data_IF_818588276043
#
_entry.id   IF_818588276043
#
_cell.length_a   1.000
_cell.length_b   1.000
_cell.length_c   1.000
_cell.angle_alpha   90.00
_cell.angle_beta   90.00
_cell.angle_gamma   90.00
#
_symmetry.space_group_name_H-M   'P 1'
#
loop_
_entity.id
_entity.type
_entity.pdbx_description
1 polymer ?
#
# COMPACT_ATOMS: atom_id res chain seq x y z
N UNK A 1 -13.85 7.18 29.80
CA UNK A 1 -13.91 6.45 28.47
C UNK A 1 -15.17 6.99 27.66
N UNK A 2 -16.21 6.86 27.73
CA UNK A 2 -17.36 7.08 27.60
C UNK A 2 -17.43 8.74 26.92
N UNK A 3 -17.72 9.64 28.51
CA UNK A 3 -17.38 11.35 27.96
C UNK A 3 -16.05 11.78 27.36
N UNK A 4 -15.60 10.66 27.30
CA UNK A 4 -14.31 11.12 26.30
C UNK A 4 -14.32 10.96 24.76
N UNK A 5 -15.02 10.10 24.51
CA UNK A 5 -15.43 9.38 23.19
C UNK A 5 -16.63 10.26 22.73
N UNK A 6 -17.50 10.95 23.58
CA UNK A 6 -18.73 12.21 23.21
C UNK A 6 -18.09 13.06 22.94
N UNK A 7 -17.15 13.88 23.85
CA UNK A 7 -16.11 14.78 23.47
C UNK A 7 -16.08 15.20 21.90
N UNK A 8 -14.95 13.92 21.58
CA UNK A 8 -14.63 13.59 20.38
C UNK A 8 -15.50 13.49 19.18
N UNK A 9 -16.84 13.13 19.33
CA UNK A 9 -17.79 13.13 18.59
C UNK A 9 -18.32 14.69 18.29
N UNK A 10 -18.89 15.26 19.21
CA UNK A 10 -19.20 16.91 19.03
C UNK A 10 -18.20 17.53 18.15
N UNK A 11 -16.58 17.67 18.49
CA UNK A 11 -15.59 18.03 17.72
C UNK A 11 -15.80 18.18 16.14
N UNK A 12 -16.18 16.49 16.10
CA UNK A 12 -15.67 15.77 14.97
C UNK A 12 -17.24 16.37 14.02
N UNK A 13 -18.53 16.77 14.43
CA UNK A 13 -19.65 17.76 14.21
C UNK A 13 -19.54 18.60 13.72
N UNK A 14 -18.78 19.35 14.67
CA UNK A 14 -18.59 21.31 14.28
C UNK A 14 -17.73 21.38 13.10
N UNK A 15 -16.48 20.12 12.91
CA UNK A 15 -15.70 20.20 12.16
C UNK A 15 -16.44 19.94 10.88
N UNK A 16 -16.99 18.55 10.90
CA UNK A 16 -18.24 18.40 9.38
C UNK A 16 -18.88 19.67 8.66
N UNK A 17 -19.96 20.35 9.87
CA UNK A 17 -20.48 21.47 9.83
C UNK A 17 -19.54 22.37 9.22
N UNK A 18 -18.36 22.74 9.79
CA UNK A 18 -17.53 24.29 9.22
C UNK A 18 -16.96 23.58 7.90
N UNK A 19 -16.98 22.89 7.93
CA UNK A 19 -16.54 21.73 6.08
C UNK A 19 -17.42 22.00 5.28
N UNK A 20 -18.58 21.67 5.42
CA UNK A 20 -19.76 21.89 4.31
C UNK A 20 -20.16 22.91 4.41
N UNK A 21 -20.12 24.17 5.44
CA UNK A 21 -20.06 25.27 5.45
C UNK A 21 -19.33 26.52 4.56
N UNK A 22 -18.29 25.78 4.73
CA UNK A 22 -16.76 26.55 3.97
C UNK A 22 -17.13 26.14 2.37
N UNK A 23 -17.23 24.97 2.04
CA UNK A 23 -17.66 24.24 0.68
C UNK A 23 -18.72 25.20 -0.17
N UNK A 24 -19.61 25.36 0.51
CA UNK A 24 -20.81 26.10 -0.01
C UNK A 24 -20.70 27.47 -0.06
N UNK A 25 -19.54 28.16 0.78
CA UNK A 25 -19.18 29.24 0.86
C UNK A 25 -18.06 29.91 -0.29
N UNK A 26 -17.15 29.17 -0.68
CA UNK A 26 -16.53 29.10 -1.14
C UNK A 26 -16.25 28.25 -2.37
N UNK A 27 -17.07 27.18 -2.56
CA UNK A 27 -17.41 26.36 -3.77
C UNK A 27 -16.65 25.25 -3.95
N UNK A 28 -16.56 24.31 -4.96
CA UNK A 28 -15.48 23.86 -5.48
C UNK A 28 -13.90 23.80 -5.45
N UNK A 29 -12.83 22.95 -5.34
CA UNK A 29 -11.61 23.55 -5.84
C UNK A 29 -11.57 23.57 -7.15
N UNK A 30 -12.75 22.99 -8.06
CA UNK A 30 -12.30 23.45 -9.23
C UNK A 30 -12.95 24.61 -9.71
N UNK A 31 -12.53 25.02 -11.25
CA UNK A 31 -12.88 26.20 -11.79
C UNK A 31 -14.34 25.56 -11.95
N UNK A 32 -15.58 26.73 -12.25
CA UNK A 32 -17.07 26.77 -12.97
C UNK A 32 -16.85 26.01 -14.64
N UNK A 33 -17.40 24.94 -14.36
CA UNK A 33 -17.43 24.34 -15.99
C UNK A 33 -16.14 23.32 -16.06
N UNK A 34 -14.97 23.41 -15.18
CA UNK A 34 -14.17 22.49 -15.40
C UNK A 34 -14.82 20.96 -15.71
N UNK A 35 -14.30 20.49 -17.26
CA UNK A 35 -14.54 19.33 -17.29
C UNK A 35 -13.26 18.29 -17.10
N UNK A 36 -13.18 17.42 -16.47
CA UNK A 36 -11.47 16.91 -16.55
C UNK A 36 -11.96 15.87 -18.09
N UNK A 37 -10.91 15.96 -19.03
CA UNK A 37 -10.42 15.71 -19.94
C UNK A 37 -9.79 13.76 -19.73
N UNK A 38 -10.28 13.43 -19.30
CA UNK A 38 -10.43 11.76 -18.68
C UNK A 38 -10.28 11.22 -19.90
N UNK A 39 -9.54 9.92 -20.34
CA UNK A 39 -10.62 9.11 -21.06
C UNK A 39 -11.29 7.66 -20.53
N UNK A 40 -12.66 7.28 -21.08
CA UNK A 40 -13.51 6.80 -20.95
C UNK A 40 -13.23 5.48 -20.22
N UNK A 41 -11.78 5.32 -20.74
CA UNK A 41 -10.91 3.79 -20.26
C UNK A 41 -9.61 3.64 -19.92
N UNK A 42 -9.37 3.62 -18.94
CA UNK A 42 -8.23 3.50 -18.33
C UNK A 42 -7.30 1.46 -18.24
N UNK A 43 -6.33 1.65 -18.95
CA UNK A 43 -5.67 -0.07 -19.37
C UNK A 43 -4.57 -0.28 -18.21
N UNK A 44 -4.64 -0.36 -16.73
CA UNK A 44 -3.43 -0.35 -15.85
C UNK A 44 -3.04 -1.64 -15.93
N UNK A 45 -1.57 -1.85 -15.43
CA UNK A 45 -0.91 -3.27 -15.34
C UNK A 45 -0.83 -3.06 -14.33
N UNK A 46 -1.05 -4.31 -13.12
CA UNK A 46 -0.29 -4.42 -11.75
C UNK A 46 0.06 -5.41 -11.76
N UNK A 47 1.33 -5.76 -12.66
CA UNK A 47 2.15 -7.01 -12.97
C UNK A 47 3.32 -6.69 -11.69
N UNK A 48 3.60 -7.59 -10.96
CA UNK A 48 4.07 -7.73 -10.15
C UNK A 48 5.52 -9.51 -10.15
N UNK A 49 6.35 -9.48 -9.50
CA UNK A 49 7.65 -9.95 -9.78
C UNK A 49 8.47 -10.47 -8.44
N UNK A 50 8.21 -11.99 -8.56
CA UNK A 50 8.99 -12.44 -7.27
C UNK A 50 8.20 -12.73 -6.05
N UNK A 51 6.82 -12.50 -6.18
CA UNK A 51 5.58 -12.67 -5.08
C UNK A 51 5.48 -14.23 -5.11
N UNK A 52 5.27 -14.93 -5.71
CA UNK A 52 4.94 -16.81 -5.50
C UNK A 52 6.77 -16.96 -4.71
N UNK A 53 7.40 -16.70 -5.19
CA UNK A 53 8.90 -17.06 -4.35
C UNK A 53 8.89 -16.52 -2.53
N UNK A 54 8.59 -15.26 -2.98
CA UNK A 54 8.39 -14.63 -1.09
C UNK A 54 7.91 -15.58 -0.28
N UNK A 55 6.62 -16.12 -1.08
CA UNK A 55 5.51 -16.87 -0.74
C UNK A 55 5.54 -18.04 -0.26
N UNK A 56 6.70 -18.80 -1.28
CA UNK A 56 7.39 -20.08 -0.69
C UNK A 56 8.62 -19.70 0.17
N UNK A 57 8.96 -19.34 0.57
CA UNK A 57 9.92 -18.74 1.65
C UNK A 57 9.48 -18.76 2.80
N UNK A 58 8.27 -17.90 3.02
CA UNK A 58 7.31 -18.12 3.97
C UNK A 58 6.79 -18.73 4.52
N UNK A 59 6.49 -19.61 4.19
CA UNK A 59 5.51 -20.83 4.20
C UNK A 59 6.32 -22.10 4.61
N UNK A 60 8.06 -21.95 4.61
CA UNK A 60 9.14 -22.84 4.81
C UNK A 60 9.33 -22.37 6.06
N UNK A 61 9.43 -20.94 6.76
CA UNK A 61 9.75 -20.53 7.93
C UNK A 61 9.15 -20.98 9.21
N UNK A 62 9.72 -21.44 9.94
CA UNK A 62 8.84 -21.91 11.25
C UNK A 62 8.18 -20.67 11.79
N UNK A 63 7.68 -21.10 13.27
CA UNK A 63 7.05 -20.07 13.99
C UNK A 63 7.82 -19.30 14.49
N UNK A 64 9.01 -19.62 15.21
CA UNK A 64 10.14 -18.36 15.86
C UNK A 64 10.01 -17.47 15.01
N UNK A 65 11.00 -17.99 13.54
CA UNK A 65 11.32 -16.83 12.61
C UNK A 65 10.09 -15.86 12.23
N UNK A 66 8.70 -16.66 12.22
CA UNK A 66 7.41 -15.43 12.04
C UNK A 66 7.06 -14.89 12.87
N UNK A 67 7.23 -14.74 14.22
CA UNK A 67 7.00 -14.28 15.04
C UNK A 67 7.82 -12.87 14.97
N UNK A 68 8.82 -13.69 14.92
CA UNK A 68 10.23 -12.69 15.27
C UNK A 68 10.17 -11.30 13.41
N UNK A 69 9.71 -12.30 12.98
CA UNK A 69 9.07 -11.24 11.46
C UNK A 69 7.97 -10.17 12.27
N UNK A 70 6.91 -10.79 12.37
CA UNK A 70 5.84 -9.85 13.04
C UNK A 70 6.40 -8.99 14.10
N UNK A 71 7.08 -9.16 15.31
CA UNK A 71 7.82 -8.35 16.19
C UNK A 71 8.11 -7.05 15.78
N UNK A 72 9.15 -7.27 14.20
CA UNK A 72 9.39 -6.26 13.57
C UNK A 72 8.86 -5.14 12.72
N UNK A 73 7.80 -5.97 11.68
CA UNK A 73 7.20 -5.39 10.19
C UNK A 73 5.70 -5.88 10.35
N UNK A 74 4.94 -6.57 11.40
CA UNK A 74 3.55 -6.30 11.49
C UNK A 74 3.26 -7.28 10.59
N UNK A 75 1.84 -7.21 10.10
CA UNK A 75 1.06 -8.23 9.35
C UNK A 75 1.68 -7.52 7.84
N UNK A 76 2.50 -7.00 7.96
CA UNK A 76 3.35 -7.17 6.00
C UNK A 76 3.01 -8.54 5.29
N UNK A 77 3.51 -9.86 5.86
CA UNK A 77 3.61 -10.99 5.37
C UNK A 77 2.21 -11.27 4.72
N UNK A 78 1.48 -10.62 4.79
CA UNK A 78 -0.30 -11.05 4.62
C UNK A 78 -0.14 -10.62 3.21
N UNK A 79 0.48 -9.19 3.03
CA UNK A 79 0.52 -9.19 1.29
C UNK A 79 0.85 -9.54 0.57
N UNK A 80 1.61 -10.50 0.82
CA UNK A 80 2.13 -11.60 -0.49
C UNK A 80 1.22 -12.66 -0.42
N UNK A 81 0.21 -12.81 0.59
CA UNK A 81 -1.20 -14.16 -0.01
C UNK A 81 -2.33 -13.06 -0.41
N UNK A 82 -2.17 -12.07 -0.25
CA UNK A 82 -3.48 -11.05 -1.07
C UNK A 82 -3.52 -11.25 -2.73
N UNK A 83 -4.70 -12.00 -2.87
CA UNK A 83 -4.52 -12.21 -4.42
C UNK A 83 -5.27 -11.22 -5.02
N UNK A 84 -4.14 -10.76 -6.46
CA UNK A 84 -5.31 -9.27 -7.35
C UNK A 84 -5.83 -10.03 -7.81
N UNK A 85 -7.05 -9.11 -7.57
CA UNK A 85 -8.11 -9.25 -8.79
C UNK A 85 -8.26 -8.20 -10.09
N UNK A 86 -7.09 -8.72 -10.78
CA UNK A 86 -7.16 -7.54 -11.78
C UNK A 86 -8.31 -6.73 -12.20
N UNK A 87 -8.94 -7.88 -13.16
CA UNK A 87 -10.38 -6.72 -12.97
C UNK A 87 -10.96 -6.09 -11.50
N UNK A 88 -11.23 -5.84 -10.88
CA UNK A 88 -11.72 -5.26 -9.79
C UNK A 88 -10.76 -4.56 -9.46
N UNK A 89 -9.37 -3.88 -10.00
CA UNK A 89 -8.43 -3.24 -10.04
C UNK A 89 -8.52 -2.03 -10.92
N UNK A 90 -8.74 -2.53 -12.12
CA UNK A 90 -8.68 -1.86 -13.22
C UNK A 90 -10.82 -1.32 -13.47
N UNK A 91 -11.03 -1.86 -13.15
CA UNK A 91 -12.92 -1.11 -12.53
C UNK A 91 -12.69 -0.30 -11.84
N UNK A 92 -11.82 -0.09 -10.46
CA UNK A 92 -11.69 0.58 -9.35
C UNK A 92 -10.99 1.75 -9.95
N UNK A 93 -9.95 1.99 -10.99
CA UNK A 93 -9.41 2.76 -11.14
C UNK A 93 -10.02 4.15 -12.23
N UNK A 94 -10.81 3.08 -12.73
CA UNK A 94 -11.67 4.23 -13.78
C UNK A 94 -12.34 5.32 -12.66
N UNK A 95 -12.71 4.88 -11.66
CA UNK A 95 -13.64 5.72 -10.79
C UNK A 95 -12.31 7.09 -9.67
N UNK A 96 -11.05 6.38 -10.30
CA UNK A 96 -9.96 7.86 -9.47
C UNK A 96 -10.37 8.99 -10.37
N UNK A 97 -10.54 9.86 -9.33
CA UNK A 97 -10.98 11.15 -9.64
C UNK A 97 -9.43 12.34 -9.65
N UNK A 98 -8.36 12.42 -10.64
CA UNK A 98 -7.21 13.40 -10.58
C UNK A 98 -7.20 14.79 -9.68
N UNK A 99 -8.68 15.28 -9.80
CA UNK A 99 -8.90 16.54 -9.35
C UNK A 99 -9.10 16.58 -8.29
N UNK A 100 -9.55 15.66 -7.66
CA UNK A 100 -10.38 15.41 -5.73
C UNK A 100 -8.43 14.64 -5.00
N UNK A 101 -8.06 13.75 -6.14
CA UNK A 101 -7.18 12.83 -5.24
C UNK A 101 -7.92 11.89 -4.63
N UNK A 102 -9.43 11.42 -5.04
CA UNK A 102 -9.98 10.29 -4.45
C UNK A 102 -11.07 9.39 -5.24
N UNK A 103 -11.61 8.30 -5.09
CA UNK A 103 -12.60 7.71 -5.84
C UNK A 103 -13.87 8.53 -6.20
N UNK A 104 -14.80 9.04 -6.85
CA UNK A 104 -15.77 9.76 -6.53
C UNK A 104 -16.94 8.47 -7.56
N UNK A 105 -17.96 7.91 -6.73
CA UNK A 105 -18.55 6.91 -6.85
C UNK A 105 -20.02 7.22 -6.93
N UNK A 106 -20.26 8.06 -7.89
CA UNK A 106 -21.94 8.82 -7.85
C UNK A 106 -21.94 10.33 -7.32
N UNK A 107 -22.39 9.64 -5.54
CA UNK A 107 -22.57 10.79 -4.44
C UNK A 107 -21.79 10.51 -3.63
N UNK A 108 -20.73 9.19 -3.31
CA UNK A 108 -20.04 8.82 -2.66
C UNK A 108 -18.09 9.08 -3.07
N UNK A 109 -17.59 9.63 -2.22
CA UNK A 109 -16.68 9.68 -2.38
C UNK A 109 -15.44 9.19 -1.24
N UNK A 110 -14.35 8.48 -1.70
CA UNK A 110 -13.60 7.81 -1.03
C UNK A 110 -11.97 7.02 -1.20
N UNK A 111 -11.37 7.77 -0.15
CA UNK A 111 -9.56 7.76 -0.09
C UNK A 111 -9.51 6.80 1.03
N UNK A 112 -7.96 6.64 0.70
CA UNK A 112 -7.63 5.45 1.85
C UNK A 112 -6.89 6.91 2.71
N UNK A 113 -7.44 6.35 3.98
CA UNK A 113 -6.56 7.64 4.44
C UNK A 113 -5.19 6.56 5.61
N UNK A 114 -4.73 7.58 7.11
CA UNK A 114 -3.28 6.76 7.51
C UNK A 114 -3.42 6.22 8.01
N UNK A 115 -4.93 6.14 9.07
CA UNK A 115 -5.54 5.62 9.99
C UNK A 115 -5.71 4.31 9.50
N UNK A 116 -6.35 4.04 8.25
CA UNK A 116 -6.71 2.53 7.80
C UNK A 116 -5.39 1.85 7.24
N UNK A 117 -4.59 2.73 6.34
CA UNK A 117 -3.39 1.99 6.49
C UNK A 117 -2.56 1.62 7.27
N UNK A 118 -2.55 2.57 8.45
CA UNK A 118 -1.39 1.93 9.55
C UNK A 118 -2.02 0.96 10.33
N UNK A 119 -3.58 0.77 10.49
CA UNK A 119 -4.35 -0.70 10.64
C UNK A 119 -4.07 -1.32 9.99
N UNK A 120 -4.22 -1.42 8.91
CA UNK A 120 -3.64 -2.53 7.68
C UNK A 120 -2.03 -3.29 7.78
N UNK A 121 -1.67 -2.19 8.03
CA UNK A 121 -0.01 -2.81 8.83
C UNK A 121 0.18 -3.24 9.98
N UNK A 122 -0.46 -2.98 11.01
CA UNK A 122 -0.32 -3.30 12.18
C UNK A 122 1.03 -3.27 12.93
N UNK A 123 2.10 -2.37 11.88
CA UNK A 123 3.55 -2.66 12.24
C UNK A 123 4.12 -1.95 14.17
N UNK A 124 4.36 -2.56 14.83
CA UNK A 124 4.21 -2.54 16.03
C UNK A 124 5.74 -1.05 16.37
N UNK A 125 6.50 -1.19 15.81
CA UNK A 125 8.02 -0.40 16.13
C UNK A 125 7.34 0.91 15.29
N UNK A 126 6.61 1.34 14.71
CA UNK A 126 6.12 2.36 14.72
C UNK A 126 5.50 3.56 15.67
N UNK A 127 6.28 4.89 15.14
CA UNK A 127 5.75 5.97 16.49
C UNK A 127 4.82 6.72 15.10
N UNK A 128 3.19 7.01 15.11
CA UNK A 128 2.19 7.29 14.57
C UNK A 128 2.67 8.91 13.77
N UNK A 129 3.90 9.08 15.27
CA UNK A 129 4.28 11.25 15.10
C UNK A 129 5.47 11.36 14.13
N UNK A 130 6.22 9.84 13.91
CA UNK A 130 7.33 10.25 12.99
C UNK A 130 7.04 10.33 11.34
N UNK A 131 6.95 10.85 11.00
CA UNK A 131 7.07 11.03 9.17
C UNK A 131 8.12 10.89 8.47
N UNK A 132 7.82 10.48 7.16
CA UNK A 132 9.32 9.91 6.55
C UNK A 132 9.26 11.20 6.01
N UNK A 133 10.66 11.85 6.51
CA UNK A 133 11.47 13.07 5.75
C UNK A 133 12.76 12.58 5.33
N UNK A 134 13.50 12.97 3.88
CA UNK A 134 14.63 13.07 3.70
C UNK A 134 15.32 13.46 4.23
N UNK A 135 16.35 12.58 4.34
CA UNK A 135 17.80 13.08 5.37
C UNK A 135 18.19 14.18 4.52
N UNK A 136 19.41 14.80 5.18
CA UNK A 136 20.24 15.80 4.22
C UNK A 136 21.77 14.96 3.86
N UNK A 137 21.58 13.84 5.08
CA UNK A 137 23.03 12.98 5.15
C UNK A 137 22.68 11.78 4.96
N UNK A 138 22.11 11.08 4.02
CA UNK A 138 21.59 9.73 3.40
C UNK A 138 23.06 8.88 3.03
N UNK A 139 23.41 7.74 3.75
CA UNK A 139 24.37 6.98 3.06
C UNK A 139 24.09 6.53 1.96
N UNK A 140 25.15 6.21 1.46
CA UNK A 140 25.70 5.47 0.06
C UNK A 140 24.16 4.45 -0.01
N UNK A 141 23.79 4.10 -1.48
CA UNK A 141 23.01 2.86 -1.83
C UNK A 141 23.76 2.05 -1.16
N UNK A 142 25.30 1.80 -1.79
CA UNK A 142 25.83 0.45 -1.13
C UNK A 142 25.92 0.52 0.55
N UNK A 143 26.69 1.25 1.19
CA UNK A 143 26.52 1.56 2.33
C UNK A 143 25.12 0.95 3.59
N UNK A 144 24.19 1.76 2.91
CA UNK A 144 22.74 0.78 3.61
C UNK A 144 22.56 -0.51 3.31
N UNK A 145 23.02 -1.45 1.61
CA UNK A 145 22.89 -2.48 1.40
C UNK A 145 23.76 -3.32 2.33
N UNK A 146 24.77 -2.69 2.60
CA UNK A 146 26.28 -3.50 3.87
C UNK A 146 25.08 -3.73 4.78
N UNK A 147 24.89 -2.49 5.12
CA UNK A 147 24.24 -2.70 6.79
C UNK A 147 22.72 -3.71 6.36
N UNK A 148 21.92 -3.37 6.00
CA UNK A 148 20.83 -4.65 6.42
C UNK A 148 21.34 -6.02 5.88
N UNK A 149 21.98 -6.19 4.86
CA UNK A 149 22.19 -7.42 4.24
C UNK A 149 23.46 -8.05 5.19
N UNK A 150 24.37 -6.91 6.43
CA UNK A 150 25.47 -7.96 6.35
C UNK A 150 26.62 -8.50 5.49
N UNK A 151 26.93 -8.18 3.90
CA UNK A 151 27.26 -8.55 3.19
C UNK A 151 28.69 -7.30 3.00
N UNK A 152 29.79 -7.80 2.32
CA UNK A 152 31.34 -6.47 2.12
C UNK A 152 30.54 -5.86 1.13
N UNK A 153 31.69 -5.11 1.04
CA UNK A 153 31.80 -3.96 0.10
C UNK A 153 31.77 -4.67 -1.36
N UNK A 154 32.56 -5.72 -1.78
CA UNK A 154 32.53 -6.24 -3.04
C UNK A 154 31.61 -7.11 -3.21
N UNK A 155 31.00 -7.72 -2.12
CA UNK A 155 29.53 -8.62 -2.65
C UNK A 155 28.67 -7.82 -3.47
N UNK A 156 28.47 -6.37 -2.65
CA UNK A 156 27.21 -5.85 -3.10
C UNK A 156 27.89 -4.65 -4.04
N UNK A 157 28.86 -4.11 -4.40
CA UNK A 157 29.06 -3.83 -5.74
C UNK A 157 29.06 -4.55 -6.64
N UNK A 158 29.05 -5.68 -6.44
CA UNK A 158 29.25 -6.73 -7.71
C UNK A 158 28.04 -6.98 -8.53
N UNK A 159 26.68 -6.35 -7.64
CA UNK A 159 25.49 -6.98 -7.70
C UNK A 159 24.45 -5.50 -7.81
N UNK A 160 24.69 -4.73 -7.48
CA UNK A 160 24.19 -3.48 -7.74
C UNK A 160 24.02 -2.85 -9.01
N UNK A 161 23.13 -2.80 -9.55
CA UNK A 161 22.63 -2.35 -11.35
C UNK A 161 22.40 -0.77 -11.39
N UNK A 162 22.53 -0.25 -12.25
CA UNK A 162 22.26 0.82 -12.65
C UNK A 162 20.66 0.69 -13.75
N UNK A 163 19.43 1.03 -13.24
CA UNK A 163 18.72 0.86 -14.11
C UNK A 163 17.61 2.31 -14.02
N UNK A 164 17.29 2.87 -15.09
CA UNK A 164 17.17 4.39 -15.37
C UNK A 164 17.99 5.39 -14.44
N UNK A 165 16.86 6.12 -13.66
CA UNK A 165 18.09 6.63 -12.55
C UNK A 165 18.55 6.01 -11.45
N UNK A 166 17.82 5.12 -11.36
CA UNK A 166 18.24 4.22 -10.21
C UNK A 166 19.20 2.88 -10.00
N UNK A 167 19.88 3.31 -8.41
CA UNK A 167 20.66 2.05 -8.30
C UNK A 167 19.89 1.04 -7.77
N UNK A 168 19.83 -0.58 -8.47
CA UNK A 168 18.87 -0.78 -7.96
C UNK A 168 19.72 -2.43 -8.00
N UNK A 169 19.04 -3.52 -6.80
CA UNK A 169 19.13 -5.03 -6.33
C UNK A 169 18.50 -6.19 -6.90
N UNK A 170 19.07 -6.67 -7.87
CA UNK A 170 18.54 -8.04 -8.52
C UNK A 170 17.64 -8.84 -7.39
N UNK A 171 16.29 -8.63 -7.41
CA UNK A 171 15.53 -9.65 -6.19
C UNK A 171 16.07 -10.92 -5.80
N UNK A 172 16.38 -12.10 -7.05
CA UNK A 172 17.39 -13.07 -7.05
C UNK A 172 18.52 -13.02 -6.02
N UNK A 173 19.45 -12.06 -5.58
CA UNK A 173 20.57 -11.48 -5.13
C UNK A 173 19.67 -11.35 -3.80
N UNK A 174 18.59 -10.92 -3.18
CA UNK A 174 18.15 -11.21 -2.13
C UNK A 174 17.61 -12.52 -1.76
N UNK A 175 16.94 -13.11 -2.42
CA UNK A 175 16.43 -14.77 -2.33
C UNK A 175 17.38 -15.38 -1.80
N UNK A 176 18.71 -15.37 -2.70
CA UNK A 176 19.21 -16.35 -2.07
C UNK A 176 20.52 -16.25 -0.88
N UNK A 177 20.44 -14.61 -0.49
CA UNK A 177 20.82 -14.39 0.75
C UNK A 177 19.49 -14.50 1.84
N UNK A 178 18.70 -14.47 1.76
CA UNK A 178 17.30 -15.00 2.41
C UNK A 178 17.71 -16.35 2.62
N UNK A 179 17.81 -17.67 1.73
CA UNK A 179 17.80 -18.70 2.04
C UNK A 179 19.47 -19.25 2.55
N UNK A 180 19.99 -18.48 2.52
CA UNK A 180 21.53 -18.84 3.15
C UNK A 180 22.51 -18.57 3.94
N UNK A 181 21.72 -17.10 4.60
CA UNK A 181 22.66 -16.05 5.31
C UNK A 181 22.79 -16.97 6.87
N UNK A 182 23.28 -16.79 7.59
CA UNK A 182 23.83 -17.36 8.92
C UNK A 182 22.76 -16.64 9.78
N UNK A 183 22.68 -15.38 9.76
CA UNK A 183 22.39 -14.71 10.53
C UNK A 183 20.81 -14.88 10.36
N UNK A 184 19.67 -15.20 10.94
CA UNK A 184 18.25 -15.19 11.06
C UNK A 184 17.66 -14.08 11.03
N UNK A 185 18.13 -12.94 11.80
CA UNK A 185 17.87 -11.45 11.93
C UNK A 185 17.93 -11.25 10.73
N UNK A 186 19.07 -11.20 10.43
CA UNK A 186 19.55 -10.85 8.59
C UNK A 186 18.38 -11.20 7.47
N UNK A 187 18.07 -12.43 7.72
CA UNK A 187 17.39 -13.45 6.72
C UNK A 187 16.08 -12.68 6.65
N UNK A 188 15.49 -12.40 7.83
CA UNK A 188 14.14 -11.35 8.61
C UNK A 188 14.21 -10.03 7.91
N UNK A 189 15.49 -9.24 7.81
CA UNK A 189 15.42 -8.00 7.18
C UNK A 189 15.41 -7.93 6.03
N UNK A 190 16.11 -8.98 5.08
CA UNK A 190 16.00 -8.78 3.75
C UNK A 190 14.85 -9.20 3.04
N UNK A 191 14.57 -10.31 3.85
CA UNK A 191 12.81 -10.87 3.37
C UNK A 191 11.84 -9.17 3.49
N UNK A 192 11.80 -8.58 4.43
CA UNK A 192 11.12 -7.97 4.92
C UNK A 192 11.38 -6.31 3.42
N UNK A 193 13.18 -6.38 3.54
CA UNK A 193 13.23 -5.18 2.55
C UNK A 193 12.84 -5.65 1.33
N UNK A 194 12.70 -7.32 0.98
CA UNK A 194 12.08 -7.57 -0.85
C UNK A 194 10.48 -7.44 -1.10
N UNK A 195 10.03 -7.41 0.35
CA UNK A 195 8.35 -7.27 0.17
C UNK A 195 8.19 -5.75 0.04
N UNK A 196 8.85 -5.17 0.81
CA UNK A 196 8.93 -3.52 0.46
C UNK A 196 9.16 -3.11 -0.84
N UNK A 197 10.05 -3.69 -1.79
CA UNK A 197 10.40 -3.25 -2.69
C UNK A 197 9.93 -4.31 -3.97
N UNK A 198 9.27 -5.38 -3.42
CA UNK A 198 8.51 -6.13 -4.69
C UNK A 198 6.91 -5.91 -5.36
N UNK A 199 5.98 -5.93 -3.59
CA UNK A 199 4.85 -5.98 -3.33
C UNK A 199 4.34 -4.53 -3.32
N UNK A 200 5.04 -3.72 -2.16
CA UNK A 200 4.80 -2.02 -1.42
C UNK A 200 5.41 -1.31 -2.63
N UNK A 201 6.41 -1.37 -3.11
CA UNK A 201 6.72 -0.42 -4.13
C UNK A 201 7.28 -0.90 -5.26
N UNK A 202 6.22 -1.70 -6.40
CA UNK A 202 6.75 -2.19 -7.59
C UNK A 202 7.64 -1.45 -8.39
N UNK A 203 8.62 -0.48 -8.19
CA UNK A 203 8.85 0.72 -9.09
C UNK A 203 9.65 -0.09 -10.35
N UNK A 204 10.87 -1.11 -9.96
CA UNK A 204 11.11 -1.45 -11.06
C UNK A 204 11.18 -2.87 -10.86
N UNK A 205 10.43 -3.65 -11.60
CA UNK A 205 9.88 -5.24 -11.97
C UNK A 205 11.29 -6.17 -11.54
N UNK A 206 10.95 -7.07 -10.55
CA UNK A 206 12.47 -8.19 -10.07
C UNK A 206 13.57 -7.39 -9.54
N UNK A 207 12.99 -6.00 -8.87
CA UNK A 207 14.56 -5.08 -8.53
C UNK A 207 14.00 -4.77 -6.94
N UNK A 208 15.26 -4.40 -6.41
CA UNK A 208 14.46 -3.50 -5.17
C UNK A 208 15.66 -1.99 -5.07
N UNK A 209 14.91 -0.61 -5.14
CA UNK A 209 15.77 0.67 -5.57
C UNK A 209 16.32 1.31 -4.74
N UNK A 210 16.67 2.40 -4.85
CA UNK A 210 17.87 2.71 -3.64
C UNK A 210 16.11 3.95 -2.82
N UNK A 211 15.15 4.14 -3.49
CA UNK A 211 13.90 4.94 -2.89
C UNK A 211 13.68 4.01 -1.34
N UNK A 212 13.31 2.18 -1.96
CA UNK A 212 12.99 1.60 -0.91
C UNK A 212 14.00 1.34 -0.20
N UNK A 213 15.21 1.34 -0.29
CA UNK A 213 16.63 0.82 1.10
C UNK A 213 16.45 2.20 1.46
N UNK A 214 16.20 3.60 1.00
CA UNK A 214 16.00 5.09 1.76
C UNK A 214 14.83 4.85 2.59
N UNK A 215 13.70 4.30 2.57
CA UNK A 215 12.98 4.12 3.43
C UNK A 215 12.93 2.91 4.59
N UNK A 216 13.37 2.15 4.03
CA UNK A 216 14.04 0.74 5.31
C UNK A 216 14.82 1.49 5.96
N UNK A 217 15.78 2.08 6.19
CA UNK A 217 16.57 2.42 6.81
C UNK A 217 16.13 3.68 7.98
N UNK A 218 14.81 3.93 7.28
CA UNK A 218 14.12 5.04 8.43
C UNK A 218 13.00 4.12 9.09
N UNK A 219 12.72 2.77 9.07
CA UNK A 219 11.72 2.15 9.88
C UNK A 219 12.75 1.51 10.86
N UNK A 220 13.57 1.27 10.59
CA UNK A 220 14.37 1.35 12.13
C UNK A 220 14.75 2.06 13.08
N UNK A 221 14.45 3.51 12.92
CA UNK A 221 14.17 4.73 13.35
C UNK A 221 12.93 5.55 14.10
N UNK A 222 11.50 3.70 13.76
CA UNK A 222 10.76 3.85 13.87
C UNK A 222 9.59 5.01 12.95
N UNK A 223 9.91 5.20 11.94
CA UNK A 223 9.06 6.16 10.59
C UNK A 223 8.09 5.57 10.11
N UNK A 224 7.20 5.84 10.12
CA UNK A 224 5.98 5.44 9.45
C UNK A 224 5.96 4.83 7.62
N UNK A 225 6.18 3.62 7.04
CA UNK A 225 5.88 4.01 5.86
C UNK A 225 4.73 4.43 5.16
N UNK A 226 3.26 4.22 5.98
CA UNK A 226 1.86 4.92 5.24
C UNK A 226 2.25 6.15 4.40
N UNK A 227 2.37 7.16 4.92
CA UNK A 227 2.84 8.06 4.03
C UNK A 227 3.37 7.80 2.98
N UNK A 228 4.26 7.13 2.72
CA UNK A 228 4.93 7.10 1.52
C UNK A 228 4.06 5.93 0.52
N UNK A 229 3.49 4.73 0.96
CA UNK A 229 2.68 3.98 0.56
C UNK A 229 1.45 4.62 -0.11
N UNK A 230 0.90 5.77 0.56
CA UNK A 230 -0.28 6.55 0.19
C UNK A 230 0.13 7.81 -1.06
N UNK A 231 1.25 8.23 -1.18
CA UNK A 231 1.59 9.39 -2.11
C UNK A 231 1.60 8.36 -3.44
N UNK A 232 2.65 7.70 -3.01
CA UNK A 232 2.97 6.57 -4.12
C UNK A 232 2.05 6.04 -4.79
N UNK A 233 0.82 5.19 -3.94
CA UNK A 233 -0.43 4.88 -4.87
C UNK A 233 -1.68 5.67 -5.74
N UNK A 234 -1.46 7.60 -4.92
CA UNK A 234 -1.76 8.30 -5.48
C UNK A 234 -1.24 8.88 -6.62
N UNK A 235 -0.17 9.40 -6.76
CA UNK A 235 0.77 9.47 -7.51
C UNK A 235 0.99 8.81 -9.47
N UNK A 236 1.04 7.26 -8.48
CA UNK A 236 0.44 6.38 -9.72
C UNK A 236 -1.17 6.18 -10.14
N UNK A 237 -2.23 6.49 -9.50
CA UNK A 237 -3.19 6.62 -10.15
C UNK A 237 -3.68 7.96 -10.92
N UNK A 238 -2.70 8.98 -10.25
CA UNK A 238 -3.09 10.04 -10.85
C UNK A 238 -2.78 9.71 -12.35
N UNK A 239 -1.05 9.53 -12.50
CA UNK A 239 -0.23 9.25 -13.69
C UNK A 239 -0.52 8.02 -14.72
N UNK A 240 -1.85 6.93 -14.27
CA UNK A 240 -2.39 6.22 -14.70
C UNK A 240 -3.80 6.69 -15.29
N UNK A 241 -4.10 7.85 -15.07
CA UNK A 241 -6.02 8.15 -15.57
C UNK A 241 -5.75 8.95 -16.06
N UNK A 242 -4.53 9.75 -15.73
CA UNK A 242 -4.27 11.06 -16.51
C UNK A 242 -3.83 10.85 -18.33
N UNK A 243 -3.18 9.72 -18.55
CA UNK A 243 -2.45 8.86 -19.41
C UNK A 243 -3.78 7.65 -20.41
N UNK A 244 -4.85 7.24 -19.50
CA UNK A 244 -5.32 6.15 -19.96
C UNK A 244 -4.62 5.10 -20.37
N UNK A 245 -3.56 4.95 -19.99
CA UNK A 245 -2.44 3.58 -19.68
C UNK A 245 -1.94 3.65 -18.60
N UNK A 246 -1.14 2.76 -18.54
CA UNK A 246 0.17 2.28 -18.06
C UNK A 246 0.83 1.24 -17.02
N UNK A 247 1.28 1.78 -16.25
CA UNK A 247 1.97 0.36 -14.82
C UNK A 247 1.58 1.03 -13.82
N UNK A 248 0.71 0.50 -12.56
CA UNK A 248 0.42 0.77 -11.37
C UNK A 248 1.88 0.53 -10.48
N UNK A 249 2.26 1.56 -9.83
CA UNK A 249 3.59 1.87 -8.91
C UNK A 249 2.88 2.03 -7.70
N UNK A 250 2.48 1.01 -7.15
CA UNK A 250 1.91 1.00 -5.69
C UNK A 250 1.60 -0.20 -5.42
N UNK A 251 1.40 -0.54 -3.90
CA UNK A 251 0.38 -1.33 -3.16
C UNK A 251 -0.42 -1.94 -3.65
N UNK A 252 -0.84 -2.36 -4.44
CA UNK A 252 -2.23 -3.01 -5.67
C UNK A 252 -3.30 -4.28 -4.52
N UNK A 253 -2.36 -4.62 -3.28
CA UNK A 253 -2.96 -5.13 -2.34
C UNK A 253 -3.61 -4.72 -1.28
N UNK A 254 -3.04 -3.75 -0.59
CA UNK A 254 -3.53 -2.61 0.36
C UNK A 254 -4.91 -2.23 -0.55
N UNK A 255 -4.92 -1.46 -1.31
CA UNK A 255 -5.20 -0.60 -2.43
C UNK A 255 -6.72 -1.36 -2.59
N UNK A 256 -6.70 -2.93 -3.08
CA UNK A 256 -7.83 -3.97 -3.04
C UNK A 256 -8.62 -4.32 -1.77
N UNK A 257 -7.34 -4.75 -0.81
CA UNK A 257 -7.87 -4.78 1.04
C UNK A 257 -8.78 -3.65 1.41
N UNK A 258 -8.10 -2.50 1.33
CA UNK A 258 -8.94 -1.30 1.45
C UNK A 258 -10.57 -0.61 0.96
N UNK A 259 -10.24 -1.62 -0.33
CA UNK A 259 -11.53 -1.01 -0.84
C UNK A 259 -12.61 -2.08 -0.30
N UNK A 260 -12.08 -3.55 -0.39
CA UNK A 260 -13.37 -4.53 0.44
C UNK A 260 -13.63 -3.88 1.61
N UNK A 261 -12.70 -3.84 2.48
CA UNK A 261 -13.54 -3.00 3.73
C UNK A 261 -14.60 -2.09 4.03
N UNK A 262 -14.78 -1.41 2.86
CA UNK A 262 -15.31 -0.17 2.90
C UNK A 262 -17.02 -0.46 1.83
N UNK A 263 -17.17 -1.98 1.44
CA UNK A 263 -18.24 -2.20 0.38
C UNK A 263 -18.60 -3.65 1.13
N UNK A 264 -19.63 -3.38 1.67
CA UNK A 264 -19.76 -4.62 2.22
C UNK A 264 -21.23 -5.13 1.43
N UNK A 265 -22.20 -5.06 0.82
CA UNK A 265 -22.91 -5.50 -0.28
C UNK A 265 -22.48 -5.94 -0.53
N UNK A 266 -21.11 -5.82 -1.65
CA UNK A 266 -20.25 -7.04 -2.47
C UNK A 266 -19.55 -8.39 -2.56
N UNK A 267 -19.29 -8.10 -1.27
CA UNK A 267 -18.91 -9.52 -0.57
C UNK A 267 -19.45 -10.42 0.19
N UNK A 268 -20.65 -9.52 0.99
CA UNK A 268 -21.69 -10.39 1.90
C UNK A 268 -21.02 -10.50 3.25
N UNK A 269 -19.93 -9.80 3.78
CA UNK A 269 -18.84 -10.40 4.66
C UNK A 269 -18.27 -8.91 5.65
N UNK A 270 -19.25 -8.88 6.60
CA UNK A 270 -19.40 -7.82 7.04
C UNK A 270 -17.67 -7.69 7.88
N UNK A 271 -16.78 -6.50 7.16
CA UNK A 271 -15.80 -6.84 7.68
C UNK A 271 -15.94 -5.68 9.18
N UNK A 272 -15.14 -6.11 9.95
CA UNK A 272 -15.13 -5.35 11.65
C UNK A 272 -13.92 -3.97 11.24
N UNK A 273 -14.53 -2.94 11.42
CA UNK A 273 -14.07 -1.22 11.83
C UNK A 273 -12.65 -1.75 11.84
N UNK A 274 -11.96 -1.28 11.45
CA UNK A 274 -10.26 -1.15 11.90
C UNK A 274 -9.89 -1.08 13.38
N UNK A 275 -9.56 -2.13 13.89
CA UNK A 275 -9.14 -1.89 15.43
C UNK A 275 -7.96 -3.08 15.57
N UNK A 276 -7.08 -2.09 16.50
CA UNK A 276 -6.04 -2.52 17.05
C UNK A 276 -5.97 -4.05 17.72
N UNK A 277 -6.66 -5.07 17.89
CA UNK A 277 -6.73 -6.02 18.63
C UNK A 277 -7.15 -7.23 17.38
N UNK A 278 -6.75 -6.81 16.18
CA UNK A 278 -7.36 -7.62 15.20
C UNK A 278 -6.53 -7.38 13.84
N UNK A 279 -6.41 -8.20 12.93
CA UNK A 279 -5.52 -8.48 11.99
C UNK A 279 -6.08 -8.45 10.68
N UNK A 280 -6.85 -7.57 10.18
CA UNK A 280 -7.22 -7.46 9.23
C UNK A 280 -7.26 -8.36 7.64
N UNK A 281 -5.84 -8.06 7.28
CA UNK A 281 -4.79 -8.59 6.65
C UNK A 281 -5.06 -10.38 6.59
N UNK A 282 -5.06 -10.77 7.62
CA UNK A 282 -5.27 -11.89 8.58
C UNK A 282 -6.50 -12.57 7.66
N UNK A 283 -7.43 -11.90 8.54
CA UNK A 283 -9.02 -12.22 8.28
C UNK A 283 -9.11 -12.23 6.37
N UNK A 284 -9.04 -11.23 5.83
CA UNK A 284 -9.73 -10.98 4.44
C UNK A 284 -8.19 -11.90 3.84
N UNK A 285 -7.08 -12.66 3.87
CA UNK A 285 -6.72 -14.00 3.68
C UNK A 285 -7.19 -14.98 3.72
N UNK A 286 -8.07 -15.09 4.48
CA UNK A 286 -8.77 -16.17 4.89
C UNK A 286 -9.81 -16.37 4.63
N UNK A 287 -10.69 -15.57 3.91
CA UNK A 287 -12.21 -15.21 3.11
C UNK A 287 -12.22 -15.92 1.77
N UNK A 288 -12.99 -16.74 1.51
CA UNK A 288 -13.18 -16.91 0.20
C UNK A 288 -13.51 -15.79 -0.78
N UNK A 289 -13.27 -15.25 -1.74
CA UNK A 289 -13.62 -14.32 -2.69
C UNK A 289 -14.14 -14.72 -4.11
N UNK A 290 -15.07 -13.77 -4.25
CA UNK A 290 -15.14 -13.71 -6.27
C UNK A 290 -14.36 -13.29 -7.11
N UNK A 291 -13.87 -14.54 -7.81
CA UNK A 291 -12.26 -13.95 -8.90
C UNK A 291 -12.84 -13.53 -10.02
N UNK A 292 -14.55 -14.07 -10.29
CA UNK A 292 -15.02 -14.85 -11.69
C UNK A 292 -15.78 -13.51 -11.87
N UNK A 293 -15.73 -12.37 -11.77
CA UNK A 293 -16.43 -11.67 -12.00
C UNK A 293 -16.29 -10.55 -12.69
N UNK A 294 -15.78 -10.23 -14.05
CA UNK A 294 -15.62 -9.69 -15.10
C UNK A 294 -15.16 -7.96 -15.17
N UNK A 295 -14.79 -7.58 -15.62
CA UNK A 295 -14.74 -6.20 -15.38
C UNK A 295 -15.25 -5.06 -15.52
N UNK A 296 -16.60 -5.46 -16.68
CA UNK A 296 -17.67 -4.62 -17.18
C UNK A 296 -18.86 -4.92 -16.00
N UNK A 297 -18.71 -6.32 -15.41
CA UNK A 297 -19.97 -6.31 -14.03
C UNK A 297 -19.20 -5.65 -13.05
N UNK A 298 -18.02 -5.28 -12.56
CA UNK A 298 -17.51 -5.16 -11.81
C UNK A 298 -17.77 -3.24 -11.79
N UNK A 299 -17.59 -2.67 -13.15
CA UNK A 299 -17.87 -1.16 -13.64
C UNK A 299 -19.57 -0.66 -12.73
N UNK A 300 -20.42 -2.26 -13.35
CA UNK A 300 -21.72 -1.64 -12.99
C UNK A 300 -22.28 -1.86 -11.92
N UNK A 301 -21.42 -3.09 -10.85
CA UNK A 301 -21.81 -2.52 -9.74
C UNK A 301 -21.15 -1.15 -8.76
N UNK A 302 -20.10 -0.93 -9.63
CA UNK A 302 -19.34 0.78 -8.80
C UNK A 302 -20.33 1.84 -9.72
N UNK A 303 -21.01 2.02 -10.57
CA UNK A 303 -22.07 2.41 -10.95
C UNK A 303 -22.95 2.61 -9.95
N UNK A 304 -23.56 1.50 -10.11
CA UNK A 304 -24.72 1.78 -9.24
C UNK A 304 -24.96 2.05 -7.68
N UNK A 305 -23.60 2.14 -6.86
CA UNK A 305 -23.43 2.57 -5.23
C UNK A 305 -24.19 3.37 -5.33
N UNK A 306 -24.71 2.86 -3.61
CA UNK A 306 -25.80 4.02 -2.89
C UNK A 306 -24.44 4.52 -1.90
N UNK A 307 -25.05 5.85 -1.19
CA UNK A 307 -24.32 6.04 0.00
C UNK A 307 -24.66 4.80 1.17
N UNK A 308 -25.89 3.99 1.11
CA UNK A 308 -26.18 3.11 2.19
C UNK A 308 -25.54 1.49 1.64
N UNK A 309 -24.43 1.83 0.11
CA UNK A 309 -23.19 0.32 0.48
C UNK A 309 -22.19 0.70 0.37
N UNK A 310 -21.73 1.73 1.46
CA UNK A 310 -20.65 2.10 1.60
C UNK A 310 -20.60 2.28 3.20
N UNK A 311 -19.34 1.75 4.34
CA UNK A 311 -19.40 2.13 5.08
C UNK A 311 -18.30 3.14 5.62
#
# INVERSE_FOLDING_TARGET
MEREFLGKMEDNAAVRVWSEKVQQEKGDSLVEGYTSKLWDFTCISVTQDGVQELKKIWNQWDNEIKQLFYSNYGDLPYLIDVRINKHLFQALAQYWNPAYSCFTFGKVDLVPTIEEYTTLLRCPRIQVDKVYSRSANVPTFSKKLMCITGMSKQWVTARIKQKGDNKCIHWRNLRDLILAHPDVKKRVDIFALSVYGLVVFPKALGHVDGAVLDLFDRLDKGVTPVPAVLVETFRSLNACRRAGEGRFIGCTQLLLVWFHSHFWMVEKVSYRVFSENYSPLKELVATPRRDDITEEKWMAILQDLQEDDVE
#
